data_IF_484156673400
#
_entry.id   IF_484156673400
#
_cell.length_a   1.000
_cell.length_b   1.000
_cell.length_c   1.000
_cell.angle_alpha   90.00
_cell.angle_beta   90.00
_cell.angle_gamma   90.00
#
_symmetry.space_group_name_H-M   'P 1'
#
loop_
_entity.id
_entity.type
_entity.pdbx_description
1 polymer ?
#
# COMPACT_ATOMS: atom_id res chain seq x y z
N UNK A 1 -7.45 -1.04 18.72
CA UNK A 1 -7.40 -1.04 17.92
C UNK A 1 -6.30 -1.67 16.37
N UNK A 2 -6.43 -2.06 15.56
CA UNK A 2 -5.78 -2.50 14.42
C UNK A 2 -4.58 -1.47 13.98
N UNK A 3 -3.92 -1.76 13.19
CA UNK A 3 -2.92 -1.22 12.69
C UNK A 3 -2.41 -1.94 11.52
N UNK A 4 -2.04 -0.78 10.30
CA UNK A 4 -1.46 -1.57 8.97
C UNK A 4 -0.08 -0.61 9.09
N UNK A 5 1.42 -1.28 9.03
CA UNK A 5 2.88 -0.59 8.46
C UNK A 5 3.31 -1.37 7.47
N UNK A 6 3.43 -0.24 6.27
CA UNK A 6 4.22 -0.64 5.05
C UNK A 6 5.68 -0.18 4.91
N UNK A 7 6.42 -0.94 4.94
CA UNK A 7 7.79 -0.81 4.80
C UNK A 7 8.34 -1.51 3.59
N UNK A 8 9.61 -0.15 2.73
CA UNK A 8 10.09 -0.83 1.72
C UNK A 8 12.06 -0.10 2.37
N UNK A 9 12.27 -0.71 1.56
CA UNK A 9 14.19 0.10 1.08
C UNK A 9 14.20 0.55 0.20
N UNK A 10 14.10 1.40 -0.43
CA UNK A 10 14.36 3.01 -1.42
C UNK A 10 15.83 3.12 -1.32
N UNK A 11 16.69 2.29 -2.35
CA UNK A 11 17.65 2.53 -2.83
C UNK A 11 17.89 4.39 -3.22
N UNK A 12 19.16 4.82 -3.33
CA UNK A 12 19.49 6.29 -3.76
C UNK A 12 19.30 5.82 -4.85
N UNK A 13 19.47 5.32 -5.58
CA UNK A 13 19.60 5.25 -7.10
C UNK A 13 18.40 4.27 -7.52
N UNK A 14 17.61 4.38 -8.93
CA UNK A 14 16.86 3.52 -9.80
C UNK A 14 17.64 2.84 -9.89
N UNK A 15 16.69 1.18 -9.58
CA UNK A 15 17.18 -0.35 -10.03
C UNK A 15 15.88 -0.80 -11.07
N UNK A 16 16.75 -1.82 -11.70
CA UNK A 16 16.11 -2.30 -13.15
C UNK A 16 15.11 -3.74 -12.34
N UNK A 17 15.39 -3.82 -11.12
CA UNK A 17 14.48 -4.98 -10.58
C UNK A 17 13.66 -4.33 -9.54
N UNK A 18 12.48 -5.03 -9.52
CA UNK A 18 11.54 -4.64 -8.38
C UNK A 18 11.95 -4.92 -7.62
N UNK A 19 11.40 -3.99 -6.13
CA UNK A 19 11.97 -3.64 -4.90
C UNK A 19 10.79 -4.32 -3.77
N UNK A 20 11.10 -5.06 -2.88
CA UNK A 20 10.29 -5.86 -2.31
C UNK A 20 10.20 -5.76 -0.72
N UNK A 21 9.36 -5.29 -0.55
CA UNK A 21 9.14 -4.69 1.88
C UNK A 21 8.22 -5.75 1.69
N UNK A 22 7.01 -5.51 2.62
CA UNK A 22 6.19 -6.36 3.38
C UNK A 22 5.48 -5.08 4.20
N UNK A 23 4.02 -5.72 4.06
CA UNK A 23 3.13 -5.03 4.69
C UNK A 23 2.93 -6.11 6.21
N UNK A 24 2.42 -5.27 7.26
CA UNK A 24 2.42 -5.47 8.56
C UNK A 24 0.96 -5.45 9.08
N UNK A 25 0.45 -6.43 9.36
CA UNK A 25 -1.19 -6.14 9.55
C UNK A 25 -1.10 -6.82 11.57
N UNK A 26 -1.72 -5.75 12.26
CA UNK A 26 -1.28 -5.78 13.79
C UNK A 26 -3.04 -5.74 14.30
N UNK A 27 -3.07 -6.78 14.97
CA UNK A 27 -4.98 -6.64 15.45
C UNK A 27 -4.58 -5.62 16.49
N UNK A 28 -3.71 -5.64 17.58
CA UNK A 28 -3.66 -4.74 18.88
C UNK A 28 -1.84 -3.77 18.63
N UNK A 29 -1.79 -2.72 18.78
CA UNK A 29 -0.25 -1.72 18.52
C UNK A 29 0.55 -2.54 18.90
N UNK A 30 0.43 -3.08 20.11
CA UNK A 30 1.37 -3.84 20.69
C UNK A 30 1.82 -5.51 20.33
N UNK A 31 1.32 -5.95 19.07
CA UNK A 31 1.22 -7.35 18.96
C UNK A 31 2.32 -7.12 17.55
N UNK A 32 3.05 -8.57 17.69
CA UNK A 32 4.10 -8.79 16.73
C UNK A 32 3.52 -8.35 15.17
N UNK A 33 2.36 -8.67 14.74
CA UNK A 33 1.60 -8.43 13.62
C UNK A 33 2.09 -9.51 12.96
N UNK A 34 1.31 -9.79 11.25
CA UNK A 34 1.50 -10.67 11.04
C UNK A 34 1.92 -10.30 9.20
N UNK A 35 3.40 -10.34 8.95
CA UNK A 35 4.38 -9.78 7.87
C UNK A 35 3.77 -10.23 6.63
N UNK A 36 3.52 -9.68 5.34
CA UNK A 36 2.96 -10.58 4.34
C UNK A 36 4.06 -9.30 3.21
N UNK A 37 4.65 -10.44 2.64
CA UNK A 37 5.08 -9.48 1.02
C UNK A 37 4.64 -8.59 0.00
N UNK A 38 5.13 -7.39 -0.06
CA UNK A 38 4.61 -6.47 -0.84
C UNK A 38 5.32 -5.27 -0.94
N UNK A 39 4.66 -4.82 -2.44
CA UNK A 39 5.50 -3.59 -2.98
C UNK A 39 4.97 -2.12 -3.18
N UNK A 40 5.55 -1.25 -4.06
CA UNK A 40 5.28 0.30 -4.32
C UNK A 40 5.94 0.69 -4.98
N UNK A 41 5.10 1.46 -6.10
CA UNK A 41 6.02 2.05 -7.43
C UNK A 41 6.27 0.55 -8.40
N UNK A 42 6.67 1.32 -9.38
CA UNK A 42 7.00 0.55 -10.93
C UNK A 42 8.62 0.40 -10.90
N UNK A 43 9.13 -0.36 -11.54
CA UNK A 43 10.20 -0.92 -12.10
C UNK A 43 10.79 0.47 -12.07
N UNK A 44 12.51 0.70 -12.04
CA UNK A 44 12.65 2.05 -11.85
C UNK A 44 12.79 3.38 -11.08
N UNK A 45 11.68 3.58 -10.18
CA UNK A 45 11.22 4.04 -10.08
C UNK A 45 10.56 3.88 -8.53
N UNK A 46 11.15 2.74 -7.44
CA UNK A 46 11.38 2.52 -5.98
C UNK A 46 12.83 3.03 -5.58
N UNK A 47 13.28 4.20 -5.37
CA UNK A 47 13.97 5.11 -4.70
C UNK A 47 13.79 5.93 -4.23
N UNK A 48 14.94 6.64 -3.41
CA UNK A 48 14.49 7.94 -2.61
C UNK A 48 13.66 9.25 -3.14
N UNK A 49 12.80 9.35 -2.70
CA UNK A 49 12.28 10.35 -3.45
C UNK A 49 11.36 10.31 -4.43
N UNK A 50 11.30 8.74 -5.17
CA UNK A 50 10.09 8.71 -6.18
C UNK A 50 9.06 8.96 -6.02
N UNK A 51 8.65 8.84 -4.86
CA UNK A 51 7.35 8.90 -4.60
C UNK A 51 6.26 10.42 -5.10
N UNK A 52 7.29 10.96 -5.61
CA UNK A 52 6.73 11.98 -5.96
C UNK A 52 6.47 12.47 -7.47
N UNK A 53 6.86 11.08 -8.22
CA UNK A 53 6.74 10.93 -9.64
C UNK A 53 5.49 10.34 -9.79
N UNK A 54 4.70 10.79 -10.64
CA UNK A 54 3.18 10.41 -10.62
C UNK A 54 2.96 9.28 -12.03
N UNK A 55 2.06 8.84 -11.48
CA UNK A 55 1.78 7.34 -11.72
C UNK A 55 2.82 6.36 -12.00
N UNK A 56 4.13 6.49 -11.20
CA UNK A 56 5.00 5.20 -11.32
C UNK A 56 6.02 5.23 -9.62
N UNK A 57 5.87 6.36 -9.41
CA UNK A 57 6.21 5.91 -8.21
C UNK A 57 5.73 5.53 -6.58
N UNK A 58 6.43 4.99 -5.56
CA UNK A 58 5.87 4.67 -5.01
C UNK A 58 4.79 5.69 -3.61
N UNK A 59 3.48 4.42 -2.87
CA UNK A 59 2.72 5.69 -2.11
C UNK A 59 3.98 6.24 -1.58
N UNK A 60 3.10 7.71 -1.32
CA UNK A 60 4.18 8.56 -0.78
C UNK A 60 4.24 8.33 1.02
N UNK A 61 5.30 8.34 1.91
CA UNK A 61 6.05 7.78 3.29
C UNK A 61 4.97 8.73 3.97
N UNK A 62 4.71 8.25 5.03
CA UNK A 62 3.37 8.87 5.66
C UNK A 62 4.12 10.21 6.36
N UNK A 63 5.42 10.59 6.44
CA UNK A 63 6.03 11.53 6.93
C UNK A 63 6.31 12.83 6.09
N UNK A 64 5.76 12.86 4.83
CA UNK A 64 5.87 13.30 3.42
C UNK A 64 4.16 13.96 3.05
N UNK A 65 3.11 13.04 3.81
CA UNK A 65 1.77 13.93 3.78
C UNK A 65 1.36 14.69 4.34
N UNK A 66 2.41 15.74 5.64
CA UNK A 66 2.25 16.28 6.58
C UNK A 66 1.18 15.87 7.76
N UNK A 67 -0.14 16.97 7.74
CA UNK A 67 -0.84 16.45 9.08
C UNK A 67 -1.62 15.14 8.71
N UNK A 68 -1.97 14.72 7.07
CA UNK A 68 -2.88 14.00 6.94
C UNK A 68 -1.99 12.45 7.49
N UNK A 69 -3.27 11.54 7.80
CA UNK A 69 -2.42 10.19 8.04
C UNK A 69 -3.45 9.03 7.38
N UNK A 70 -2.55 7.98 6.80
CA UNK A 70 -3.66 7.36 5.86
C UNK A 70 -4.35 6.31 6.40
N UNK A 71 -5.67 6.11 6.26
CA UNK A 71 -5.94 4.57 6.26
C UNK A 71 -6.70 3.84 5.27
N UNK A 72 -6.41 2.71 5.87
CA UNK A 72 -7.41 1.40 4.81
C UNK A 72 -8.81 0.99 5.35
N UNK A 73 -9.41 1.35 4.09
CA UNK A 73 -11.22 0.71 4.09
C UNK A 73 -11.10 -0.63 4.42
N UNK A 74 -12.01 -1.11 5.37
CA UNK A 74 -11.64 -2.41 5.37
C UNK A 74 -13.27 -3.06 4.73
N UNK A 75 -13.68 -2.02 3.95
CA UNK A 75 -14.73 -2.46 2.93
C UNK A 75 -13.97 -3.07 1.41
N UNK A 76 -14.13 -3.77 0.84
CA UNK A 76 -13.36 -4.36 -0.13
C UNK A 76 -14.24 -3.76 -1.25
N UNK A 77 -13.91 -3.02 -2.25
CA UNK A 77 -14.31 -2.91 -3.28
C UNK A 77 -14.28 -3.72 -4.76
N UNK A 78 -14.53 -4.22 -5.69
CA UNK A 78 -15.01 -5.38 -6.30
C UNK A 78 -14.88 -4.46 -8.15
N UNK A 79 -13.54 -4.44 -8.60
CA UNK A 79 -13.52 -3.82 -9.49
C UNK A 79 -12.93 -4.55 -10.97
N UNK A 80 -13.48 -5.57 -11.27
CA UNK A 80 -13.40 -6.64 -12.39
C UNK A 80 -13.10 -6.24 -13.89
N UNK A 81 -12.49 -5.05 -13.90
CA UNK A 81 -12.89 -4.49 -15.10
C UNK A 81 -11.23 -3.23 -14.93
N UNK A 82 -10.74 -3.40 -13.92
CA UNK A 82 -9.53 -2.36 -14.27
C UNK A 82 -8.45 -3.12 -14.24
N UNK A 83 -7.92 -3.00 -15.34
CA UNK A 83 -6.11 -3.62 -15.68
C UNK A 83 -5.36 -3.71 -14.59
N UNK A 84 -5.03 -4.29 -14.23
CA UNK A 84 -3.68 -5.01 -13.13
C UNK A 84 -4.45 -4.46 -11.84
N UNK A 85 -5.61 -4.22 -11.44
CA UNK A 85 -6.50 -4.38 -10.30
C UNK A 85 -7.23 -5.76 -10.13
N UNK A 86 -7.76 -5.96 -11.44
CA UNK A 86 -8.19 -7.14 -11.83
C UNK A 86 -8.88 -8.17 -10.69
N UNK A 87 -9.94 -7.45 -9.91
CA UNK A 87 -10.29 -8.45 -8.70
C UNK A 87 -10.35 -7.09 -7.50
N UNK A 88 -10.16 -7.47 -6.48
CA UNK A 88 -10.26 -6.49 -5.09
C UNK A 88 -9.48 -5.78 -4.96
N UNK A 89 -10.16 -4.53 -4.40
CA UNK A 89 -9.10 -3.15 -4.05
C UNK A 89 -9.86 -2.69 -2.55
N UNK A 90 -9.07 -2.66 -1.91
CA UNK A 90 -9.08 -1.86 -0.51
C UNK A 90 -8.59 -0.01 -0.54
N UNK A 91 -9.36 0.61 -0.35
CA UNK A 91 -8.66 2.15 -0.42
C UNK A 91 -8.48 2.49 0.50
N UNK A 92 -6.74 3.36 0.31
CA UNK A 92 -6.41 3.89 0.98
C UNK A 92 -7.19 5.74 0.79
N UNK A 93 -7.16 5.92 1.94
CA UNK A 93 -7.97 7.39 2.53
C UNK A 93 -6.58 8.66 3.03
N UNK A 94 -6.35 9.64 3.02
CA UNK A 94 -6.76 10.63 1.86
C UNK A 94 -6.40 9.98 0.10
N UNK A 95 -7.58 10.60 -0.83
CA UNK A 95 -7.98 9.66 -1.85
C UNK A 95 -7.15 10.74 -3.01
N UNK A 96 -6.24 11.82 -2.35
CA UNK A 96 -5.35 12.29 -2.63
C UNK A 96 -4.26 12.91 -1.89
N UNK A 97 -3.51 13.35 -1.94
CA UNK A 97 -1.94 14.28 -1.10
C UNK A 97 -1.22 15.11 -1.81
N UNK A 98 -0.97 15.93 -1.31
CA UNK A 98 -0.12 17.55 -1.97
C UNK A 98 1.07 16.87 -1.52
N UNK A 99 1.79 16.99 -2.56
CA UNK A 99 3.57 16.70 -2.43
C UNK A 99 4.51 17.71 -3.42
N UNK A 100 4.81 18.79 -2.46
CA UNK A 100 5.21 20.27 -3.23
C UNK A 100 4.18 20.33 -4.38
N UNK A 101 4.83 20.85 -5.58
CA UNK A 101 3.74 20.86 -6.75
C UNK A 101 2.85 19.69 -7.64
N UNK A 102 3.45 18.39 -7.10
CA UNK A 102 2.20 17.30 -7.31
C UNK A 102 1.59 16.75 -6.27
N UNK A 103 0.60 17.17 -6.71
CA UNK A 103 -1.14 15.93 -6.56
C UNK A 103 -0.89 14.38 -6.67
N UNK A 104 -0.80 13.58 -5.94
CA UNK A 104 -0.64 11.80 -6.43
C UNK A 104 -2.52 11.73 -5.87
N UNK A 105 -3.12 10.32 -6.31
CA UNK A 105 -3.97 10.03 -5.69
C UNK A 105 -4.32 8.43 -6.27
N UNK A 106 -5.73 8.00 -6.17
CA UNK A 106 -5.84 6.58 -6.45
C UNK A 106 -5.51 5.54 -5.61
N UNK A 107 -4.87 5.72 -4.40
CA UNK A 107 -4.29 5.24 -3.80
C UNK A 107 -5.20 3.48 -3.39
N UNK A 108 -4.86 2.42 -2.84
CA UNK A 108 -4.92 0.85 -2.25
C UNK A 108 -4.13 0.08 -2.28
N UNK A 109 -4.68 -0.99 -1.47
CA UNK A 109 -4.40 -2.26 -1.45
C UNK A 109 -4.92 -3.51 -2.48
N UNK A 110 -4.12 -3.71 -3.48
CA UNK A 110 -4.82 -5.08 -4.77
C UNK A 110 -3.74 -6.21 -4.74
N UNK A 111 -4.07 -7.14 -5.25
CA UNK A 111 -3.28 -8.40 -5.52
C UNK A 111 -2.48 -8.20 -6.73
N UNK A 112 -1.10 -8.20 -7.14
CA UNK A 112 -0.46 -8.17 -8.40
C UNK A 112 -0.75 -9.06 -9.28
N UNK A 113 -1.71 -8.43 -10.04
CA UNK A 113 -2.21 -9.12 -11.26
C UNK A 113 -1.59 -9.08 -12.79
N UNK A 114 -0.65 -9.81 -12.85
CA UNK A 114 0.42 -9.68 -13.78
C UNK A 114 1.08 -8.46 -14.46
N UNK A 115 0.90 -6.98 -13.78
CA UNK A 115 2.02 -6.00 -14.16
C UNK A 115 2.76 -5.63 -13.31
N UNK A 116 3.93 -6.24 -12.59
CA UNK A 116 4.84 -5.73 -11.81
C UNK A 116 4.89 -4.43 -10.80
N UNK A 117 4.40 -4.20 -9.71
CA UNK A 117 4.98 -2.72 -8.60
C UNK A 117 3.15 -2.35 -9.53
N UNK A 118 2.91 -0.94 -8.74
CA UNK A 118 1.81 -0.15 -8.88
C UNK A 118 2.26 1.22 -9.08
N UNK A 119 1.58 2.11 -9.61
CA UNK A 119 1.60 3.33 -10.02
C UNK A 119 1.30 3.95 -8.59
N UNK A 120 1.43 3.95 -7.43
CA UNK A 120 1.12 4.69 -6.03
C UNK A 120 0.25 3.67 -4.90
N UNK A 121 -0.03 2.36 -5.55
CA UNK A 121 -0.82 1.55 -4.41
C UNK A 121 -0.17 0.28 -3.63
N UNK A 122 -0.36 -0.10 -2.58
CA UNK A 122 0.98 -1.42 -1.98
C UNK A 122 0.24 -2.38 -2.69
N UNK A 123 1.01 -3.10 -3.29
CA UNK A 123 0.73 -4.51 -4.10
C UNK A 123 0.91 -5.77 -3.25
N UNK A 124 0.05 -6.70 -2.94
CA UNK A 124 0.87 -7.79 -2.48
C UNK A 124 1.06 -9.35 -3.81
N UNK A 125 1.75 -9.20 -3.97
CA UNK A 125 2.32 -10.63 -4.54
C UNK A 125 2.21 -12.01 -5.42
N UNK A 126 1.89 -12.65 -3.73
CA UNK A 126 1.68 -13.75 -3.19
C UNK A 126 0.21 -13.84 -3.15
N UNK A 127 -0.07 -14.85 -3.35
CA UNK A 127 -1.56 -15.35 -3.33
C UNK A 127 -2.09 -15.62 -2.10
N UNK A 128 -1.48 -16.58 -1.48
CA UNK A 128 -1.59 -16.94 0.15
C UNK A 128 -1.39 -15.52 1.09
N UNK A 129 -1.09 -14.67 0.47
CA UNK A 129 -0.71 -13.22 1.86
C UNK A 129 -1.87 -12.40 1.20
N UNK A 130 -2.21 -12.45 -0.11
CA UNK A 130 -3.49 -11.43 -0.28
C UNK A 130 -4.64 -12.55 -0.19
N UNK A 131 -4.61 -13.90 0.12
CA UNK A 131 -6.12 -14.58 0.59
C UNK A 131 -6.10 -14.53 1.98
N UNK A 132 -4.70 -14.26 2.27
CA UNK A 132 -4.86 -14.25 4.34
C UNK A 132 -5.38 -12.05 4.41
N UNK A 133 -4.37 -11.41 3.55
CA UNK A 133 -5.05 -10.08 3.71
C UNK A 133 -6.51 -9.67 3.66
N UNK A 134 -7.37 -10.53 2.91
CA UNK A 134 -8.49 -10.58 2.34
C UNK A 134 -9.10 -10.81 3.49
N UNK A 135 -9.00 -12.03 4.07
CA UNK A 135 -9.73 -12.74 5.60
C UNK A 135 -9.87 -11.53 6.86
N UNK A 136 -7.94 -11.13 6.83
CA UNK A 136 -7.82 -10.11 7.97
C UNK A 136 -9.05 -9.01 7.89
N UNK A 137 -9.34 -8.14 6.12
CA UNK A 137 -9.68 -6.91 6.51
C UNK A 137 -11.17 -7.35 6.72
N UNK A 138 -11.53 -8.69 6.16
CA UNK A 138 -13.38 -9.57 6.81
C UNK A 138 -13.23 -9.44 8.19
N UNK A 139 -12.34 -9.94 8.62
CA UNK A 139 -12.33 -10.30 10.44
C UNK A 139 -12.88 -8.72 10.62
N UNK A 140 -12.22 -7.74 10.75
CA UNK A 140 -12.41 -6.44 10.95
C UNK A 140 -13.78 -5.75 10.57
N UNK A 141 -14.37 -5.92 9.74
CA UNK A 141 -15.32 -5.37 9.04
C UNK A 141 -16.56 -5.90 9.81
N UNK A 142 -16.20 -7.04 9.84
CA UNK A 142 -17.58 -7.95 10.99
C UNK A 142 -17.13 -7.45 11.99
N UNK A 143 -16.38 -7.33 12.86
CA UNK A 143 -16.14 -6.00 13.98
C UNK A 143 -16.35 -5.00 14.00
N UNK A 144 -16.96 -4.78 12.96
CA UNK A 144 -17.81 -3.37 13.16
C UNK A 144 -16.55 -2.20 12.82
N UNK A 145 -15.38 -2.54 12.68
CA UNK A 145 -14.20 -1.71 12.08
C UNK A 145 -14.31 -1.27 10.65
N UNK A 146 -14.37 0.03 10.11
CA UNK A 146 -14.55 0.32 9.07
C UNK A 146 -13.38 0.92 8.45
N UNK A 147 -12.18 1.46 9.21
CA UNK A 147 -11.05 2.11 8.59
C UNK A 147 -9.95 1.41 9.49
N UNK A 148 -8.80 1.39 9.00
CA UNK A 148 -7.30 0.93 9.84
C UNK A 148 -6.20 2.13 9.41
N UNK A 149 -5.78 2.59 10.53
CA UNK A 149 -4.57 3.21 10.11
C UNK A 149 -3.55 2.83 9.40
N UNK A 150 -2.79 3.60 8.26
CA UNK A 150 -1.63 2.76 8.25
C UNK A 150 -0.71 3.53 8.06
N UNK A 151 0.45 3.08 8.45
CA UNK A 151 1.83 3.78 8.49
C UNK A 151 2.31 3.45 7.06
N UNK A 152 3.40 4.22 6.70
CA UNK A 152 4.36 4.03 5.50
C UNK A 152 5.57 4.10 5.87
N UNK A 153 6.41 3.41 5.80
CA UNK A 153 8.05 3.55 6.69
C UNK A 153 8.82 3.72 5.08
N UNK A 154 9.84 4.32 4.76
CA UNK A 154 11.19 4.01 3.27
C UNK A 154 12.34 4.26 4.65
N UNK A 155 12.86 3.22 4.49
CA UNK A 155 14.66 3.39 5.07
C UNK A 155 15.32 3.28 3.49
N UNK A 156 16.90 4.28 3.28
CA UNK A 156 17.33 4.21 2.60
C UNK A 156 18.74 2.92 2.52
#
# INVERSE_FOLDING_TARGET
MPSIEFYLQLPLNPRLSLIYGYLLIKRRPQDAGIKMLATSGTVGHQCAGSWTRKRRGPLPPSGAIGAHKYTVSTQRLWLPHVKGVEGSFYAIAPFSVQLGSVTRGDFGIHFDANVPGSAGCIVIPQQAHWDLFCQLMQEFRDAGIQQIPLAVYYST
#
